data_IF_656988376871
#
_entry.id   IF_656988376871
#
_cell.length_a   1.000
_cell.length_b   1.000
_cell.length_c   1.000
_cell.angle_alpha   90.00
_cell.angle_beta   90.00
_cell.angle_gamma   90.00
#
_symmetry.space_group_name_H-M   'P 1'
#
loop_
_entity.id
_entity.type
_entity.pdbx_description
1 polymer ?
#
# COMPACT_ATOMS: atom_id res chain seq x y z
N UNK A 1 -3.33 -9.38 10.58
CA UNK A 1 -3.14 -9.03 8.81
C UNK A 1 -4.51 -8.59 8.11
N UNK A 2 -5.56 -8.98 8.42
CA UNK A 2 -6.88 -8.11 7.94
C UNK A 2 -6.71 -6.28 7.84
N UNK A 3 -6.18 -6.10 9.40
CA UNK A 3 -6.30 -4.78 9.26
C UNK A 3 -5.23 -3.91 8.31
N UNK A 4 -4.33 -4.76 8.38
CA UNK A 4 -2.97 -4.62 7.87
C UNK A 4 -3.22 -4.21 5.97
N UNK A 5 -4.13 -5.02 5.63
CA UNK A 5 -4.20 -5.31 4.72
C UNK A 5 -5.47 -3.99 4.25
N UNK A 6 -6.15 -3.88 4.79
CA UNK A 6 -7.47 -2.54 5.01
C UNK A 6 -6.77 -1.23 4.81
N UNK A 7 -5.68 -1.33 5.68
CA UNK A 7 -5.25 0.20 6.25
C UNK A 7 -4.19 0.65 4.74
N UNK A 8 -3.49 -0.15 3.83
CA UNK A 8 -2.75 -0.07 2.77
C UNK A 8 -3.58 0.26 1.93
N UNK A 9 -4.84 0.68 1.73
CA UNK A 9 -5.37 1.17 1.15
C UNK A 9 -5.68 2.82 1.15
N UNK A 10 -5.45 3.57 2.61
CA UNK A 10 -5.65 4.70 3.17
C UNK A 10 -4.93 5.88 2.13
N UNK A 11 -3.73 5.82 1.80
CA UNK A 11 -2.61 6.55 1.00
C UNK A 11 -3.78 6.64 -0.51
N UNK A 12 -4.08 5.66 -1.18
CA UNK A 12 -5.08 5.38 -2.58
C UNK A 12 -6.00 6.36 -2.12
N UNK A 13 -6.73 6.05 -1.23
CA UNK A 13 -8.37 6.77 -0.91
C UNK A 13 -8.20 8.20 -0.73
N UNK A 14 -7.10 8.40 0.71
CA UNK A 14 -6.94 10.17 0.55
C UNK A 14 -6.17 10.97 -0.43
N UNK A 15 -5.51 10.32 -1.61
CA UNK A 15 -5.01 10.63 -2.71
C UNK A 15 -6.06 11.01 -3.75
N UNK A 16 -6.76 9.97 -3.84
CA UNK A 16 -7.87 9.79 -4.87
C UNK A 16 -8.79 11.24 -4.39
N UNK A 17 -8.88 11.56 -2.75
CA UNK A 17 -10.00 12.81 -2.99
C UNK A 17 -9.22 14.18 -2.95
N UNK A 18 -8.04 14.16 -2.90
CA UNK A 18 -6.77 15.46 -2.64
C UNK A 18 -6.24 15.58 -3.40
N UNK A 19 -5.54 14.69 -4.48
CA UNK A 19 -4.77 15.02 -5.37
C UNK A 19 -5.14 14.32 -7.02
N UNK A 20 -5.28 15.54 -7.53
CA UNK A 20 -5.67 15.32 -8.91
C UNK A 20 -4.82 14.93 -10.11
N UNK A 21 -3.58 14.15 -9.33
CA UNK A 21 -2.49 13.78 -10.17
C UNK A 21 -2.58 12.02 -10.09
N UNK A 22 -3.54 11.29 -9.13
CA UNK A 22 -4.07 10.20 -9.40
C UNK A 22 -4.57 9.58 -10.57
N UNK A 23 -3.53 8.77 -10.98
CA UNK A 23 -4.26 8.03 -12.49
C UNK A 23 -4.23 6.39 -12.15
N UNK A 24 -4.60 5.70 -13.35
CA UNK A 24 -5.14 4.50 -12.84
C UNK A 24 -4.11 3.61 -13.16
N UNK A 25 -2.84 3.96 -13.74
CA UNK A 25 -1.60 3.11 -13.53
C UNK A 25 -1.35 2.94 -12.34
N UNK A 26 -0.84 4.12 -11.43
CA UNK A 26 -0.69 4.86 -9.92
C UNK A 26 -1.74 3.86 -8.88
N UNK A 27 -2.95 3.69 -9.41
CA UNK A 27 -3.67 3.02 -8.61
C UNK A 27 -3.41 1.64 -8.58
N UNK A 28 -3.42 1.04 -9.87
CA UNK A 28 -3.04 -0.29 -10.20
C UNK A 28 -1.71 -0.68 -9.02
N UNK A 29 -0.78 -0.20 -9.60
CA UNK A 29 0.84 -0.42 -8.76
C UNK A 29 0.69 -0.16 -7.48
N UNK A 30 -0.25 0.89 -6.57
CA UNK A 30 -0.18 0.84 -5.02
C UNK A 30 -1.18 -0.80 -4.60
N UNK A 31 -2.13 -1.26 -5.28
CA UNK A 31 -2.83 -2.36 -5.06
C UNK A 31 -2.09 -3.58 -5.14
N UNK A 32 -1.90 -3.61 -6.53
CA UNK A 32 -0.73 -4.73 -6.30
C UNK A 32 0.75 -5.03 -5.70
N UNK A 33 1.14 -3.68 -5.70
CA UNK A 33 2.57 -3.53 -4.35
C UNK A 33 1.57 -3.81 -3.12
N UNK A 34 0.96 -3.37 -2.62
CA UNK A 34 0.07 -3.96 -1.05
C UNK A 34 0.02 -5.28 -0.95
N UNK A 35 -0.51 -6.02 -2.06
CA UNK A 35 -0.72 -7.22 -2.24
C UNK A 35 0.52 -8.41 -2.06
N UNK A 36 1.53 -8.09 -2.75
CA UNK A 36 3.09 -8.69 -2.97
C UNK A 36 3.37 -8.62 -1.63
N UNK A 37 3.74 -7.30 -1.20
CA UNK A 37 4.07 -7.23 0.02
C UNK A 37 3.18 -7.40 1.70
N UNK A 38 2.07 -7.68 1.35
CA UNK A 38 1.27 -7.77 2.41
C UNK A 38 1.44 -9.58 2.20
N UNK A 39 1.66 -9.96 0.97
CA UNK A 39 1.60 -11.56 0.88
C UNK A 39 2.76 -12.02 1.47
N UNK A 40 3.75 -11.68 1.34
CA UNK A 40 5.34 -11.50 2.02
C UNK A 40 5.56 -11.90 3.37
N UNK A 41 5.06 -10.88 3.67
CA UNK A 41 5.14 -10.60 5.08
C UNK A 41 3.86 -11.31 5.86
N UNK A 42 3.29 -11.67 5.45
CA UNK A 42 2.18 -12.71 5.64
C UNK A 42 2.69 -14.38 5.90
N UNK A 43 3.32 -14.20 4.73
CA UNK A 43 3.93 -16.03 4.95
C UNK A 43 4.48 -15.76 5.68
N UNK A 44 5.64 -14.81 6.21
CA UNK A 44 6.90 -14.84 7.03
C UNK A 44 6.62 -14.88 8.22
N UNK A 45 5.79 -14.54 8.81
CA UNK A 45 5.21 -14.45 10.10
C UNK A 45 4.12 -16.05 10.06
N UNK A 46 3.70 -16.43 9.42
CA UNK A 46 2.85 -17.52 9.92
C UNK A 46 3.58 -18.76 9.48
N UNK A 47 4.11 -18.92 8.13
CA UNK A 47 4.39 -19.97 7.77
C UNK A 47 5.85 -20.38 8.06
N UNK A 48 6.44 -19.37 8.32
CA UNK A 48 8.39 -19.32 8.67
C UNK A 48 8.05 -19.93 9.61
N UNK A 49 9.07 -20.80 10.14
CA UNK A 49 9.64 -21.81 11.46
C UNK A 49 10.19 -20.60 12.60
N UNK A 50 9.76 -19.95 13.24
CA UNK A 50 9.90 -19.02 13.74
C UNK A 50 11.04 -19.63 15.21
N UNK A 51 12.12 -19.28 15.28
CA UNK A 51 13.09 -19.73 15.94
C UNK A 51 12.28 -19.65 17.91
N UNK A 52 13.43 -20.97 18.24
CA UNK A 52 12.70 -21.27 19.35
C UNK A 52 12.80 -20.37 20.75
N UNK A 53 11.55 -19.75 21.25
CA UNK A 53 11.55 -18.93 22.29
C UNK A 53 11.08 -17.88 21.85
N UNK A 54 10.61 -17.60 20.12
CA UNK A 54 9.80 -16.79 19.47
C UNK A 54 8.88 -17.01 19.17
N UNK A 55 7.97 -18.31 19.64
CA UNK A 55 6.87 -18.62 18.94
C UNK A 55 5.32 -17.35 19.27
N UNK A 56 5.35 -16.69 20.29
CA UNK A 56 4.54 -16.18 20.40
C UNK A 56 4.34 -14.34 19.78
N UNK A 57 6.15 -13.95 19.23
CA UNK A 57 6.15 -12.75 19.31
C UNK A 57 6.01 -12.28 17.87
N UNK A 58 5.03 -10.72 17.78
CA UNK A 58 4.57 -10.36 16.64
C UNK A 58 5.70 -9.85 15.71
N UNK A 59 5.41 -10.49 14.39
CA UNK A 59 6.32 -9.74 13.54
C UNK A 59 6.74 -8.55 13.05
N UNK A 60 7.76 -7.57 14.09
CA UNK A 60 8.43 -6.98 14.37
C UNK A 60 9.50 -6.53 13.03
N UNK A 61 9.17 -5.70 12.40
CA UNK A 61 10.49 -5.18 11.47
C UNK A 61 11.16 -3.82 11.37
N UNK A 62 12.34 -3.95 12.34
CA UNK A 62 12.81 -2.42 13.11
C UNK A 62 12.34 -2.18 14.12
N UNK A 63 11.09 -3.42 14.75
CA UNK A 63 10.76 -2.34 15.83
C UNK A 63 8.99 -1.77 15.57
N UNK A 64 8.78 -1.92 14.12
CA UNK A 64 7.29 -1.33 14.03
C UNK A 64 6.43 -3.10 13.37
N UNK A 65 5.45 -2.46 13.26
CA UNK A 65 4.58 -3.43 12.85
C UNK A 65 4.62 -3.27 11.27
N UNK A 66 4.33 -4.65 10.36
CA UNK A 66 4.61 -4.71 8.94
C UNK A 66 3.57 -3.41 7.93
N UNK A 67 2.52 -3.47 8.65
CA UNK A 67 1.62 -2.46 8.40
C UNK A 67 2.13 -1.00 7.99
N UNK A 68 3.39 -0.65 8.90
CA UNK A 68 3.91 0.28 8.40
C UNK A 68 4.84 0.41 7.51
N UNK A 69 5.35 -0.47 6.92
CA UNK A 69 5.54 -0.91 5.71
C UNK A 69 4.50 -0.95 4.51
N UNK A 70 4.09 -1.63 4.50
CA UNK A 70 2.87 -1.92 3.49
C UNK A 70 2.38 -0.50 3.66
N UNK A 71 1.81 0.42 4.00
CA UNK A 71 1.33 1.56 3.71
C UNK A 71 2.19 2.49 2.91
N UNK A 72 3.80 2.87 3.72
CA UNK A 72 4.44 3.40 2.94
C UNK A 72 4.95 2.78 1.52
N UNK A 73 5.27 1.47 1.40
CA UNK A 73 5.11 0.41 -0.17
C UNK A 73 3.82 1.14 -0.96
N UNK A 74 2.52 0.97 -0.55
CA UNK A 74 1.29 2.17 -1.31
C UNK A 74 1.32 3.24 -1.68
N UNK A 75 1.65 3.77 -0.46
CA UNK A 75 2.10 5.31 -0.86
C UNK A 75 2.94 5.83 -2.19
N UNK A 76 4.33 4.86 -2.06
CA UNK A 76 5.51 4.90 -2.59
C UNK A 76 5.30 4.71 -4.30
N UNK A 77 4.43 3.63 -4.76
CA UNK A 77 3.86 3.23 -5.33
C UNK A 77 2.98 4.04 -6.42
N UNK A 78 1.69 4.31 -5.48
CA UNK A 78 1.23 5.32 -5.88
C UNK A 78 1.08 6.52 -6.32
N UNK A 79 2.11 7.17 -5.76
CA UNK A 79 3.07 8.35 -6.27
C UNK A 79 3.81 8.36 -7.20
N UNK A 80 4.88 7.32 -7.06
CA UNK A 80 5.55 7.38 -8.44
C UNK A 80 4.98 6.81 -9.53
N UNK A 81 4.22 5.70 -9.70
CA UNK A 81 3.42 5.38 -11.01
C UNK A 81 2.31 6.25 -11.37
N UNK A 82 1.84 7.37 -10.43
CA UNK A 82 0.94 7.94 -10.82
C UNK A 82 1.78 9.59 -11.51
N UNK A 83 2.94 9.87 -11.33
CA UNK A 83 3.79 10.79 -11.94
C UNK A 83 4.35 10.17 -13.10
N UNK A 84 4.74 9.03 -13.31
CA UNK A 84 5.46 8.50 -14.76
C UNK A 84 4.63 7.66 -15.70
N UNK A 85 3.38 8.34 -15.11
CA UNK A 85 2.14 7.58 -16.51
C UNK A 85 1.19 9.13 -17.00
N UNK A 86 0.07 8.87 -18.04
CA UNK A 86 -0.40 9.70 -18.76
C UNK A 86 -1.34 10.18 -17.25
N UNK A 87 -1.28 11.37 -17.75
CA UNK A 87 -2.19 12.69 -16.66
C UNK A 87 -3.74 12.07 -16.84
N UNK A 88 -4.21 12.58 -15.71
CA UNK A 88 -5.67 12.45 -16.12
C UNK A 88 -6.18 13.63 -16.95
N UNK A 89 -7.48 13.24 -17.81
CA UNK A 89 -7.91 13.98 -18.65
C UNK A 89 -8.56 15.26 -17.83
N UNK A 90 -8.33 16.51 -18.50
CA UNK A 90 -9.10 17.74 -18.05
C UNK A 90 -10.89 17.22 -17.64
N UNK A 91 -11.46 16.51 -18.37
CA UNK A 91 -13.09 15.94 -18.09
C UNK A 91 -13.01 15.26 -17.09
N UNK A 92 -11.80 14.88 -16.74
CA UNK A 92 -11.96 13.85 -15.70
C UNK A 92 -11.84 14.66 -14.44
N UNK A 93 -10.93 15.55 -14.64
CA UNK A 93 -10.69 16.12 -13.29
C UNK A 93 -11.79 17.18 -12.68
N UNK A 94 -12.20 18.14 -13.58
CA UNK A 94 -13.01 18.85 -13.49
C UNK A 94 -14.18 17.85 -13.28
N UNK A 95 -14.87 16.27 -13.49
CA UNK A 95 -16.04 15.66 -12.79
C UNK A 95 -16.18 15.47 -11.44
N UNK A 96 -14.94 15.29 -10.92
CA UNK A 96 -14.63 15.16 -8.89
C UNK A 96 -13.76 16.17 -8.23
N UNK A 97 -13.54 16.94 -8.94
CA UNK A 97 -13.03 18.28 -8.03
C UNK A 97 -13.58 19.79 -8.50
N UNK A 98 -14.98 19.41 -9.16
CA UNK A 98 -15.03 20.99 -9.58
C UNK A 98 -17.07 20.70 -9.45
#
# INVERSE_FOLDING_TARGET
>A
WCFSGFAALFPLVLAAVYWKGVTKAGAYASIISTLVVWTVLFYRDIIAVKPPGMEEDELLIGGMMPVAIIIAVSAISLVVFSLFSKKPSEATIRKFFA
#
